data_IF_319074577362
#
_entry.id   IF_319074577362
#
_cell.length_a   1.000
_cell.length_b   1.000
_cell.length_c   1.000
_cell.angle_alpha   90.00
_cell.angle_beta   90.00
_cell.angle_gamma   90.00
#
_symmetry.space_group_name_H-M   'P 1'
#
loop_
_entity.id
_entity.type
_entity.pdbx_description
1 polymer ?
#
# COMPACT_ATOMS: atom_id res chain seq x y z
N UNK A 1 29.00 8.82 -25.25
CA UNK A 1 29.12 10.54 -24.66
C UNK A 1 27.33 10.06 -24.28
N UNK A 2 26.69 10.05 -25.46
CA UNK A 2 25.19 9.95 -25.29
C UNK A 2 24.53 9.19 -24.64
N UNK A 3 25.26 7.58 -24.51
CA UNK A 3 24.56 6.47 -23.58
C UNK A 3 25.17 6.77 -22.04
N UNK A 4 26.10 7.80 -21.51
CA UNK A 4 26.37 7.95 -19.89
C UNK A 4 25.06 9.11 -19.79
N UNK A 5 24.26 9.88 -20.93
CA UNK A 5 23.77 11.21 -20.45
C UNK A 5 22.52 10.30 -20.42
N UNK A 6 21.80 9.19 -21.26
CA UNK A 6 20.39 8.84 -20.70
C UNK A 6 20.73 8.00 -19.61
N UNK A 7 21.21 7.26 -19.33
CA UNK A 7 21.66 6.75 -17.90
C UNK A 7 21.82 7.75 -16.64
N UNK A 8 22.51 8.98 -16.71
CA UNK A 8 22.27 9.72 -15.85
C UNK A 8 20.58 10.12 -15.82
N UNK A 9 20.00 10.51 -17.09
CA UNK A 9 18.94 11.15 -16.69
C UNK A 9 17.63 10.26 -16.09
N UNK A 10 17.75 9.04 -16.64
CA UNK A 10 16.98 7.63 -15.70
C UNK A 10 17.45 7.48 -14.27
N UNK A 11 18.43 7.71 -14.21
CA UNK A 11 19.19 8.00 -12.49
C UNK A 11 18.44 8.55 -11.81
N UNK A 12 18.36 9.96 -12.38
CA UNK A 12 18.12 11.08 -11.64
C UNK A 12 16.36 11.21 -11.44
N UNK A 13 15.72 10.74 -12.61
CA UNK A 13 14.18 10.62 -12.82
C UNK A 13 13.79 9.37 -11.78
N UNK A 14 14.69 8.22 -11.45
CA UNK A 14 14.89 7.38 -10.53
C UNK A 14 14.67 7.55 -9.27
N UNK A 15 15.90 8.51 -9.07
CA UNK A 15 15.64 9.00 -7.61
C UNK A 15 14.70 9.97 -6.84
N UNK A 16 13.69 10.89 -8.07
CA UNK A 16 13.13 11.78 -8.13
C UNK A 16 11.55 11.21 -7.66
N UNK A 17 11.53 9.76 -8.05
CA UNK A 17 10.45 9.03 -7.13
C UNK A 17 10.59 7.93 -6.58
N UNK A 18 11.99 7.47 -6.45
CA UNK A 18 12.40 6.90 -5.42
C UNK A 18 12.22 7.64 -3.51
N UNK A 19 12.52 8.69 -3.88
CA UNK A 19 12.70 10.16 -2.43
C UNK A 19 11.24 10.35 -2.14
N UNK A 20 9.86 9.99 -2.98
CA UNK A 20 8.50 10.33 -2.57
C UNK A 20 8.11 9.20 -1.88
N UNK A 21 9.04 8.18 -1.34
CA UNK A 21 7.92 7.37 -0.44
C UNK A 21 9.14 7.93 1.05
N UNK A 22 9.44 8.69 0.88
CA UNK A 22 9.79 9.19 2.36
C UNK A 22 9.35 10.10 2.73
N UNK A 23 8.31 10.75 3.76
CA UNK A 23 7.92 12.01 4.06
C UNK A 23 8.63 13.22 4.53
N UNK A 24 8.66 13.97 3.86
CA UNK A 24 9.98 14.93 4.32
C UNK A 24 9.72 15.67 6.28
N UNK A 25 10.76 15.50 6.53
CA UNK A 25 11.17 16.00 8.07
C UNK A 25 9.81 16.76 9.29
N UNK A 26 9.45 17.65 8.07
CA UNK A 26 8.71 18.49 8.86
C UNK A 26 6.96 17.52 8.96
N UNK A 27 6.80 17.27 7.60
CA UNK A 27 5.09 16.26 7.11
C UNK A 27 5.33 15.02 8.50
N UNK A 28 6.58 14.19 8.76
CA UNK A 28 6.85 13.60 9.12
C UNK A 28 6.71 13.85 10.88
N UNK A 29 7.22 15.06 10.99
CA UNK A 29 6.60 15.33 12.98
C UNK A 29 5.30 16.01 12.67
N UNK A 30 4.50 16.47 11.90
CA UNK A 30 3.33 16.90 12.04
C UNK A 30 2.09 15.69 11.64
N UNK A 31 2.80 14.62 11.20
CA UNK A 31 1.88 13.18 11.47
C UNK A 31 2.19 12.75 13.12
N UNK A 32 3.13 12.99 13.72
CA UNK A 32 3.50 12.34 14.82
C UNK A 32 2.85 12.79 15.84
N UNK A 33 2.35 14.21 16.14
CA UNK A 33 2.11 14.98 16.66
C UNK A 33 0.39 14.86 16.93
N UNK A 34 -0.84 14.07 15.99
CA UNK A 34 -1.75 13.60 16.07
C UNK A 34 -1.75 12.24 16.40
N UNK A 35 -2.90 12.00 17.35
CA UNK A 35 -3.14 10.17 17.61
C UNK A 35 -3.59 9.39 15.85
N UNK A 36 -2.74 8.60 16.72
CA UNK A 36 -3.09 7.69 15.21
C UNK A 36 -4.46 6.96 15.41
N UNK A 37 -5.68 6.85 14.81
CA UNK A 37 -6.27 6.11 14.14
C UNK A 37 -6.68 4.97 13.26
N UNK A 38 -7.50 4.49 13.22
CA UNK A 38 -6.99 2.89 12.10
C UNK A 38 -7.82 3.90 10.81
N UNK A 39 -9.14 4.61 11.11
CA UNK A 39 -8.96 5.43 10.10
C UNK A 39 -8.43 6.18 9.00
N UNK A 40 -7.07 6.81 9.99
CA UNK A 40 -6.12 7.46 9.62
C UNK A 40 -4.78 7.00 9.02
N UNK A 41 -4.77 5.58 9.51
CA UNK A 41 -3.73 4.67 8.83
C UNK A 41 -4.29 4.40 7.76
N UNK A 42 -6.02 3.85 7.40
CA UNK A 42 -6.57 3.18 6.14
C UNK A 42 -5.96 4.54 5.14
N UNK A 43 -6.35 5.94 5.60
CA UNK A 43 -5.79 7.22 5.13
C UNK A 43 -4.95 7.12 3.98
N UNK A 44 -3.86 6.83 4.72
CA UNK A 44 -2.01 6.58 4.45
C UNK A 44 -2.01 5.81 3.53
N UNK A 45 -2.79 4.16 4.01
CA UNK A 45 -2.70 3.39 2.99
C UNK A 45 -2.79 3.76 1.20
N UNK A 46 -4.58 3.86 1.24
CA UNK A 46 -4.82 4.52 0.52
C UNK A 46 -3.88 5.62 -0.42
N UNK A 47 -3.89 6.80 0.12
CA UNK A 47 -2.43 7.71 -0.62
C UNK A 47 -1.54 7.06 -1.13
N UNK A 48 -0.78 6.11 -0.09
CA UNK A 48 0.43 5.74 -0.96
C UNK A 48 -0.23 4.68 -2.14
N UNK A 49 -1.22 3.60 -2.46
CA UNK A 49 -1.94 2.91 -3.31
C UNK A 49 -1.33 4.08 -4.52
N UNK A 50 -2.35 4.85 -4.46
CA UNK A 50 -2.45 6.22 -5.54
C UNK A 50 -1.08 6.53 -5.76
N UNK A 51 -0.20 7.33 -4.82
CA UNK A 51 1.15 7.39 -5.34
C UNK A 51 1.87 6.57 -6.17
N UNK A 52 1.70 5.37 -5.34
CA UNK A 52 2.44 4.56 -6.34
C UNK A 52 2.44 4.10 -7.89
N UNK A 53 0.54 4.10 -8.00
CA UNK A 53 0.14 4.44 -9.55
C UNK A 53 0.63 5.10 -10.41
N UNK A 54 0.30 6.92 -9.75
CA UNK A 54 0.84 7.83 -10.48
C UNK A 54 2.89 7.24 -11.07
N UNK A 55 3.53 6.92 -9.89
CA UNK A 55 4.79 7.04 -10.06
C UNK A 55 5.09 5.76 -10.97
N UNK A 56 4.50 4.75 -11.01
CA UNK A 56 4.44 3.73 -12.21
C UNK A 56 4.30 4.14 -13.22
N UNK A 57 3.06 4.91 -13.81
CA UNK A 57 2.16 5.51 -14.84
C UNK A 57 3.45 6.52 -15.45
N UNK A 58 4.26 7.26 -14.21
CA UNK A 58 4.99 8.53 -14.76
C UNK A 58 6.25 7.68 -15.46
N UNK A 59 7.19 6.35 -14.55
CA UNK A 59 7.99 5.79 -15.50
C UNK A 59 7.69 5.19 -16.55
N UNK A 60 6.33 4.43 -16.57
CA UNK A 60 5.92 4.37 -18.14
C UNK A 60 6.56 5.26 -19.33
N UNK A 61 5.35 6.23 -18.74
CA UNK A 61 5.35 7.40 -19.71
C UNK A 61 6.90 7.76 -20.26
N UNK A 62 7.80 7.85 -19.21
CA UNK A 62 9.38 8.20 -19.74
C UNK A 62 10.00 7.28 -20.66
N UNK A 63 9.71 5.87 -20.51
CA UNK A 63 10.19 4.64 -21.11
C UNK A 63 9.58 5.12 -22.38
N UNK A 64 8.21 5.62 -22.76
CA UNK A 64 8.14 5.63 -24.18
C UNK A 64 8.60 6.37 -24.78
N UNK A 65 8.29 7.72 -23.82
CA UNK A 65 8.90 8.90 -24.88
C UNK A 65 10.59 8.59 -25.10
N UNK A 66 11.32 7.57 -24.42
CA UNK A 66 12.55 7.43 -24.54
C UNK A 66 12.84 6.46 -26.25
N UNK A 67 12.25 5.29 -25.78
CA UNK A 67 11.61 4.65 -26.84
C UNK A 67 10.92 5.39 -27.98
N UNK A 68 10.17 6.24 -28.19
CA UNK A 68 10.21 7.40 -29.07
C UNK A 68 11.26 7.87 -29.83
N UNK A 69 11.68 8.65 -29.16
CA UNK A 69 13.11 9.71 -29.83
C UNK A 69 14.16 8.65 -29.84
N UNK A 70 14.76 7.41 -29.35
CA UNK A 70 15.39 6.78 -29.87
C UNK A 70 14.89 6.11 -31.38
N UNK A 71 13.40 5.67 -31.83
CA UNK A 71 12.86 5.08 -32.79
C UNK A 71 13.42 6.61 -34.11
N UNK A 72 13.17 7.62 -33.49
CA UNK A 72 12.90 8.87 -34.21
C UNK A 72 14.65 8.95 -34.98
N UNK A 73 15.24 8.90 -33.89
CA UNK A 73 17.07 8.86 -34.12
C UNK A 73 17.49 8.03 -35.35
N UNK A 74 17.17 6.82 -35.12
CA UNK A 74 17.38 5.78 -35.81
C UNK A 74 16.89 5.40 -37.01
N UNK A 75 15.72 6.35 -36.79
CA UNK A 75 15.29 6.81 -38.60
C UNK A 75 15.42 7.98 -39.40
N UNK A 76 15.95 8.69 -38.75
CA UNK A 76 16.72 10.10 -39.09
C UNK A 76 18.22 9.62 -39.14
N UNK A 77 18.91 8.69 -38.57
CA UNK A 77 20.40 8.12 -39.00
C UNK A 77 20.23 7.61 -40.13
N UNK A 78 19.06 6.62 -40.80
CA UNK A 78 18.90 6.54 -42.41
C UNK A 78 19.00 7.35 -43.11
N UNK A 79 19.36 8.82 -43.24
CA UNK A 79 19.53 10.04 -44.25
C UNK A 79 20.26 9.45 -45.56
N UNK A 80 20.06 9.47 -46.80
CA UNK A 80 20.64 9.26 -47.69
C UNK A 80 22.46 9.50 -48.19
N UNK A 81 22.81 10.01 -47.20
CA UNK A 81 24.01 9.86 -47.66
C UNK A 81 25.16 8.58 -47.58
N UNK A 82 24.51 7.89 -47.41
CA UNK A 82 25.08 6.26 -47.79
C UNK A 82 25.58 5.63 -48.80
N UNK A 83 24.76 6.53 -49.89
CA UNK A 83 25.23 6.23 -51.75
C UNK A 83 26.87 6.12 -51.55
N UNK A 84 27.52 7.60 -51.10
CA UNK A 84 28.76 7.54 -51.58
C UNK A 84 29.89 7.20 -50.52
N UNK A 85 29.21 7.20 -49.40
CA UNK A 85 30.30 6.29 -48.07
C UNK A 85 30.78 4.48 -48.25
N UNK A 86 29.87 3.90 -49.01
CA UNK A 86 30.31 2.40 -48.82
C UNK A 86 30.97 2.06 -49.63
N UNK A 87 31.91 2.81 -50.24
CA UNK A 87 33.63 3.01 -50.56
C UNK A 87 34.40 3.02 -49.70
N UNK A 88 34.41 3.64 -48.88
CA UNK A 88 35.08 3.32 -47.77
C UNK A 88 35.32 2.34 -46.19
N UNK A 89 34.05 2.06 -46.06
CA UNK A 89 33.58 0.96 -45.14
C UNK A 89 34.13 -0.59 -45.85
N UNK A 90 33.91 -0.60 -47.23
CA UNK A 90 33.92 -1.85 -47.85
C UNK A 90 35.65 -1.88 -48.03
N UNK A 91 36.26 -0.82 -48.02
CA UNK A 91 37.80 -1.18 -48.13
C UNK A 91 38.17 -1.08 -47.04
N UNK A 92 38.06 -0.84 -45.92
CA UNK A 92 38.56 -0.94 -44.34
C UNK A 92 37.97 -2.57 -44.03
N UNK A 93 37.27 -3.05 -44.38
CA UNK A 93 36.68 -4.49 -44.11
C UNK A 93 37.34 -5.42 -44.77
N UNK A 94 37.39 -5.02 -46.36
CA UNK A 94 38.43 -6.52 -47.17
C UNK A 94 39.84 -6.22 -46.58
N UNK A 95 40.25 -5.15 -45.54
CA UNK A 95 41.43 -5.62 -45.01
C UNK A 95 41.36 -6.46 -43.86
N UNK A 96 40.46 -7.15 -43.45
CA UNK A 96 40.34 -8.61 -42.21
C UNK A 96 40.27 -9.59 -43.06
N UNK A 97 40.58 -10.62 -42.39
CA UNK A 97 40.06 -11.99 -42.73
C UNK A 97 38.70 -12.40 -42.74
N UNK A 98 38.16 -12.97 -43.33
CA UNK A 98 36.66 -13.48 -43.91
C UNK A 98 36.24 -13.79 -42.43
N UNK A 99 36.72 -14.65 -41.51
CA UNK A 99 36.03 -15.15 -40.02
C UNK A 99 35.56 -13.84 -39.14
N UNK A 100 36.53 -13.04 -39.16
CA UNK A 100 36.75 -11.46 -37.91
C UNK A 100 36.21 -10.84 -38.61
N UNK A 101 35.20 -10.86 -39.54
CA UNK A 101 34.69 -10.03 -40.36
C UNK A 101 33.17 -10.34 -40.18
N UNK A 102 33.07 -11.45 -40.46
CA UNK A 102 31.80 -12.27 -40.17
C UNK A 102 31.06 -12.27 -38.54
N UNK A 103 31.94 -12.41 -37.99
CA UNK A 103 32.21 -12.61 -36.07
C UNK A 103 32.04 -11.36 -35.63
N UNK A 104 32.51 -10.15 -36.09
CA UNK A 104 32.34 -8.62 -35.93
C UNK A 104 30.90 -8.41 -35.99
N UNK A 105 30.66 -8.64 -37.49
CA UNK A 105 29.21 -8.31 -38.35
C UNK A 105 28.06 -8.68 -37.54
N UNK A 106 28.07 -9.89 -37.27
CA UNK A 106 27.36 -10.72 -35.74
C UNK A 106 27.15 -10.24 -34.79
N UNK A 107 28.00 -9.88 -33.82
CA UNK A 107 28.15 -9.24 -32.59
C UNK A 107 27.86 -7.30 -32.90
N UNK A 108 27.32 -7.14 -33.72
CA UNK A 108 27.05 -5.65 -34.12
C UNK A 108 25.61 -6.19 -34.45
N UNK A 109 25.30 -6.95 -34.86
CA UNK A 109 23.83 -7.39 -35.55
C UNK A 109 22.91 -7.75 -34.02
N UNK A 110 23.86 -8.53 -33.23
CA UNK A 110 23.28 -9.33 -32.05
C UNK A 110 23.26 -7.94 -31.15
N UNK A 111 23.93 -6.79 -30.98
CA UNK A 111 23.76 -6.08 -29.90
C UNK A 111 23.34 -4.96 -30.74
N UNK A 112 22.48 -4.70 -31.36
CA UNK A 112 21.64 -3.78 -32.40
C UNK A 112 20.30 -4.61 -32.15
N UNK A 113 20.19 -5.92 -32.41
CA UNK A 113 18.98 -6.73 -32.56
C UNK A 113 18.87 -7.71 -31.58
N UNK A 114 19.14 -7.80 -30.50
CA UNK A 114 19.18 -8.55 -29.05
C UNK A 114 17.96 -8.47 -28.75
N UNK A 115 17.16 -9.73 -28.06
CA UNK A 115 16.19 -9.97 -27.37
C UNK A 115 16.28 -9.15 -26.06
N UNK A 116 17.44 -8.63 -25.92
CA UNK A 116 17.48 -8.18 -24.59
C UNK A 116 18.85 -7.11 -24.38
N UNK A 117 17.88 -5.87 -25.21
CA UNK A 117 18.52 -4.39 -25.51
C UNK A 117 19.13 -4.47 -23.57
N UNK A 118 20.03 -3.47 -23.38
CA UNK A 118 20.67 -3.05 -22.04
C UNK A 118 19.62 -2.18 -21.17
N UNK A 119 19.09 -1.38 -22.38
CA UNK A 119 17.88 -0.25 -21.46
C UNK A 119 16.84 -1.07 -21.01
N UNK A 120 16.01 -1.81 -21.79
CA UNK A 120 15.41 -2.72 -21.31
C UNK A 120 15.29 -3.51 -19.90
N UNK A 121 16.37 -4.13 -19.24
CA UNK A 121 17.09 -4.78 -18.52
C UNK A 121 17.38 -3.56 -17.32
N UNK A 122 17.41 -2.24 -17.24
CA UNK A 122 17.48 -1.29 -16.75
C UNK A 122 16.24 -0.25 -16.43
N UNK A 123 15.00 -0.89 -17.21
CA UNK A 123 13.77 -0.24 -16.37
C UNK A 123 13.37 -1.13 -16.21
N UNK A 124 13.56 -2.73 -16.01
CA UNK A 124 12.94 -3.86 -15.38
C UNK A 124 13.39 -3.78 -13.79
N UNK A 125 14.65 -3.24 -13.65
CA UNK A 125 15.43 -4.08 -12.72
C UNK A 125 15.00 -2.09 -11.47
N UNK A 126 14.31 -1.16 -12.02
CA UNK A 126 13.64 0.28 -11.55
C UNK A 126 11.99 0.07 -11.21
N UNK A 127 11.32 -0.55 -12.12
CA UNK A 127 10.28 -1.20 -11.49
C UNK A 127 10.37 -2.01 -10.52
N UNK A 128 11.21 -3.02 -10.67
CA UNK A 128 11.44 -4.09 -9.47
C UNK A 128 11.45 -3.66 -8.23
N UNK A 129 12.57 -2.10 -8.48
CA UNK A 129 13.08 -1.51 -7.05
C UNK A 129 11.90 -0.84 -6.34
N UNK A 130 10.84 -0.18 -7.31
CA UNK A 130 9.71 0.73 -6.95
C UNK A 130 9.02 -0.06 -6.19
N UNK A 131 8.42 -1.15 -6.94
CA UNK A 131 6.83 -2.32 -6.79
C UNK A 131 7.78 -2.64 -5.02
N UNK A 132 9.27 -3.32 -4.86
CA UNK A 132 9.72 -3.57 -3.69
C UNK A 132 9.58 -2.53 -2.40
N UNK A 133 9.88 -1.36 -2.92
CA UNK A 133 9.80 -0.45 -1.60
C UNK A 133 8.34 0.09 -1.82
N UNK A 134 7.73 0.11 -2.45
CA UNK A 134 5.79 0.42 -2.26
C UNK A 134 5.36 -0.84 -1.28
N UNK A 135 5.82 -1.90 -1.85
CA UNK A 135 5.12 -3.41 -0.63
C UNK A 135 6.10 -3.33 0.59
N UNK A 136 7.21 -2.88 0.65
CA UNK A 136 7.68 -2.87 2.18
C UNK A 136 6.89 -1.73 3.15
N UNK A 137 6.54 -0.92 2.29
CA UNK A 137 6.19 0.90 3.18
C UNK A 137 4.72 0.23 3.35
N UNK A 138 3.97 -0.11 2.91
CA UNK A 138 2.65 -1.09 2.98
C UNK A 138 2.26 -2.03 3.91
N UNK A 139 3.34 -2.90 3.68
CA UNK A 139 3.10 -3.90 5.04
C UNK A 139 3.09 -3.20 5.97
N UNK A 140 4.27 -2.79 6.72
CA UNK A 140 4.10 -1.68 7.65
C UNK A 140 3.19 -0.92 8.09
N UNK A 141 2.62 -0.48 6.99
CA UNK A 141 1.02 0.51 7.37
C UNK A 141 -0.25 -0.44 7.33
N UNK A 142 -0.13 -1.96 7.02
CA UNK A 142 -0.95 -2.63 7.03
C UNK A 142 -1.22 -3.21 8.13
N UNK A 143 -0.11 -3.69 9.23
CA UNK A 143 0.27 -4.20 10.36
C UNK A 143 -0.35 -3.10 11.41
N UNK A 144 0.27 -1.98 11.23
CA UNK A 144 -0.27 -0.87 11.89
C UNK A 144 -1.91 -0.94 12.10
N UNK A 145 -2.33 -0.89 10.81
CA UNK A 145 -4.20 -0.68 11.24
C UNK A 145 -4.40 -2.11 11.50
N UNK A 146 -3.94 -3.13 11.27
CA UNK A 146 -4.30 -4.29 11.93
C UNK A 146 -4.41 -4.00 13.56
N UNK A 147 -3.16 -3.80 14.42
CA UNK A 147 -3.27 -3.42 15.54
C UNK A 147 -4.21 -2.70 16.05
N UNK A 148 -4.40 -1.63 15.16
CA UNK A 148 -4.88 -0.45 16.12
C UNK A 148 -6.61 -0.76 16.13
N UNK A 149 -7.27 -1.50 14.68
CA UNK A 149 -8.63 -2.71 14.72
C UNK A 149 -8.32 -3.09 15.60
N UNK A 150 -7.60 -3.91 16.06
CA UNK A 150 -7.64 -4.85 16.81
C UNK A 150 -8.07 -4.59 18.53
N UNK A 151 -7.37 -3.22 18.73
CA UNK A 151 -6.99 -2.51 19.79
C UNK A 151 -8.82 -1.61 19.95
N UNK A 152 -9.23 -1.50 19.10
CA UNK A 152 -10.09 -0.70 19.24
C UNK A 152 -11.66 -2.03 19.05
N UNK A 153 -11.55 -2.51 18.10
CA UNK A 153 -12.53 -3.74 18.98
C UNK A 153 -12.02 -4.70 20.22
N UNK A 154 -11.13 -4.54 20.32
CA UNK A 154 -11.07 -4.99 21.89
C UNK A 154 -11.58 -4.19 23.41
N UNK A 155 -11.17 -2.85 23.06
CA UNK A 155 -12.17 -1.93 23.79
C UNK A 155 -13.21 -2.36 23.60
N UNK A 156 -13.82 -2.01 22.17
CA UNK A 156 -15.42 -1.81 22.01
C UNK A 156 -16.03 -3.42 22.91
N UNK A 157 -15.50 -4.73 22.91
CA UNK A 157 -16.09 -5.61 23.56
C UNK A 157 -15.64 -5.84 25.12
N UNK A 158 -14.65 -4.86 25.64
CA UNK A 158 -14.64 -4.66 26.46
C UNK A 158 -15.94 -3.80 27.40
N UNK A 159 -15.84 -2.84 26.77
CA UNK A 159 -17.30 -1.95 26.89
C UNK A 159 -18.09 -2.76 26.86
N UNK A 160 -18.73 -3.57 26.13
CA UNK A 160 -19.97 -4.61 25.65
C UNK A 160 -20.27 -5.51 26.59
N UNK A 161 -18.75 -6.24 27.25
CA UNK A 161 -18.60 -7.03 27.87
C UNK A 161 -19.66 -6.51 29.86
N UNK A 162 -19.69 -4.95 29.93
CA UNK A 162 -19.32 -4.66 31.10
C UNK A 162 -20.75 -4.35 30.85
N UNK A 163 -21.72 -4.69 32.60
CA UNK A 163 -22.88 -4.48 32.93
C UNK A 163 -22.91 -3.39 33.06
N UNK A 164 -24.38 -2.37 32.66
CA UNK A 164 -24.27 -1.18 33.16
C UNK A 164 -24.54 -0.99 34.53
N UNK A 165 -23.87 0.54 35.04
CA UNK A 165 -24.30 0.91 36.11
C UNK A 165 -25.66 1.19 36.67
N UNK A 166 -26.06 1.63 35.60
CA UNK A 166 -27.14 2.54 36.18
C UNK A 166 -28.64 2.52 34.83
N UNK A 167 -29.77 2.49 35.08
CA UNK A 167 -30.79 2.17 33.99
C UNK A 167 -30.44 3.44 32.48
N UNK A 168 -30.13 4.71 33.33
CA UNK A 168 -29.57 5.91 32.14
C UNK A 168 -28.58 5.37 30.95
N UNK A 169 -27.56 4.76 31.78
CA UNK A 169 -26.71 4.09 30.46
C UNK A 169 -27.18 2.73 30.19
N UNK A 170 -27.95 2.38 30.69
CA UNK A 170 -28.79 1.23 29.58
C UNK A 170 -29.39 1.36 28.39
N UNK A 171 -30.18 2.41 28.89
CA UNK A 171 -30.55 3.11 27.66
C UNK A 171 -29.96 4.00 26.53
N UNK A 172 -28.47 4.60 27.01
CA UNK A 172 -27.56 4.88 26.94
C UNK A 172 -26.75 4.18 25.37
N UNK A 173 -26.75 2.63 25.53
CA UNK A 173 -26.30 1.88 25.05
C UNK A 173 -26.93 2.46 23.54
N UNK A 174 -26.03 2.12 22.21
CA UNK A 174 -25.84 1.73 20.97
C UNK A 174 -26.02 0.49 20.43
N UNK A 175 -25.76 -0.78 21.02
CA UNK A 175 -24.95 -1.87 20.88
C UNK A 175 -26.63 -2.51 20.86
N UNK A 176 -27.62 -2.70 19.90
CA UNK A 176 -29.29 -3.29 20.31
C UNK A 176 -28.97 -4.71 20.89
N UNK A 177 -27.81 -5.57 20.16
CA UNK A 177 -27.62 -6.93 21.03
C UNK A 177 -27.09 -6.99 22.62
N UNK A 178 -26.31 -6.10 22.92
CA UNK A 178 -25.65 -5.83 24.19
C UNK A 178 -27.27 -5.37 24.96
N UNK A 179 -28.04 -4.35 24.66
CA UNK A 179 -29.09 -3.89 25.07
C UNK A 179 -29.93 -5.23 25.42
N UNK A 180 -30.37 -5.97 24.48
CA UNK A 180 -31.30 -7.47 25.07
C UNK A 180 -30.50 -8.31 25.30
N UNK A 181 -29.28 -8.89 25.24
CA UNK A 181 -28.73 -9.73 26.36
C UNK A 181 -29.02 -9.20 27.81
N UNK A 182 -28.64 -7.83 28.16
CA UNK A 182 -29.08 -7.39 29.50
C UNK A 182 -30.55 -7.54 29.64
N UNK A 183 -31.43 -7.41 29.11
CA UNK A 183 -32.86 -7.00 29.01
C UNK A 183 -33.39 -8.63 29.60
N UNK A 184 -32.93 -9.40 28.65
CA UNK A 184 -33.23 -10.95 29.36
C UNK A 184 -32.57 -11.09 30.49
N UNK A 185 -31.30 -10.52 30.70
CA UNK A 185 -30.93 -11.14 31.94
C UNK A 185 -32.14 -10.51 33.47
N UNK A 186 -32.40 -9.46 32.67
CA UNK A 186 -33.40 -8.55 34.22
C UNK A 186 -34.92 -9.73 34.08
N UNK A 187 -34.92 -9.78 32.69
CA UNK A 187 -36.66 -10.94 32.84
C UNK A 187 -36.60 -12.33 32.88
N UNK A 188 -34.98 -12.59 33.08
CA UNK A 188 -35.09 -14.20 33.05
C UNK A 188 -35.40 -14.84 34.83
N UNK A 189 -35.51 -15.97 35.04
CA UNK A 189 -35.73 -16.79 36.21
C UNK A 189 -34.01 -16.41 37.59
N UNK A 190 -34.18 -16.80 38.18
CA UNK A 190 -32.81 -16.73 39.28
C UNK A 190 -31.56 -17.97 38.54
N UNK A 191 -31.79 -19.25 38.27
CA UNK A 191 -31.65 -20.21 37.69
C UNK A 191 -31.08 -19.60 36.25
N UNK A 192 -31.69 -18.95 35.26
CA UNK A 192 -31.17 -18.06 34.23
C UNK A 192 -30.09 -16.90 34.27
N UNK A 193 -30.67 -16.25 35.06
CA UNK A 193 -29.47 -15.23 35.76
C UNK A 193 -28.51 -15.68 36.23
N UNK A 194 -28.18 -17.00 36.71
CA UNK A 194 -27.05 -17.71 37.31
C UNK A 194 -25.85 -17.43 36.53
N UNK A 195 -26.30 -18.49 35.28
CA UNK A 195 -25.76 -19.26 33.99
C UNK A 195 -25.64 -17.77 33.14
N UNK A 196 -26.37 -17.17 33.14
CA UNK A 196 -26.09 -15.60 32.33
C UNK A 196 -24.97 -15.26 33.11
N UNK A 197 -24.93 -14.74 34.36
CA UNK A 197 -23.37 -14.27 35.03
C UNK A 197 -22.11 -15.47 34.97
N UNK A 198 -22.41 -16.19 34.53
CA UNK A 198 -21.11 -17.25 34.33
C UNK A 198 -20.47 -17.30 32.72
N UNK A 199 -21.26 -17.27 31.90
CA UNK A 199 -21.33 -17.33 30.53
C UNK A 199 -20.88 -15.61 29.73
N UNK A 200 -21.20 -14.79 30.50
CA UNK A 200 -20.80 -13.43 30.55
C UNK A 200 -19.74 -12.79 31.34
N UNK A 201 -19.59 -13.44 32.55
CA UNK A 201 -18.54 -12.95 33.19
C UNK A 201 -18.83 -11.89 34.29
N UNK A 202 -20.62 -11.24 34.65
CA UNK A 202 -20.43 -10.84 35.13
C UNK A 202 -20.51 -10.78 36.91
N UNK A 203 -20.49 -9.76 37.50
CA UNK A 203 -20.22 -9.77 38.45
C UNK A 203 -21.52 -9.52 39.55
N UNK A 204 -22.07 -10.32 40.27
CA UNK A 204 -23.28 -9.98 41.19
C UNK A 204 -23.46 -8.86 41.77
N UNK A 205 -22.64 -8.34 41.94
CA UNK A 205 -22.36 -6.92 42.93
C UNK A 205 -22.44 -5.85 42.06
N UNK A 206 -22.49 -6.05 40.71
CA UNK A 206 -22.26 -4.95 39.83
C UNK A 206 -23.72 -5.10 38.93
N UNK A 207 -24.59 -6.27 38.98
CA UNK A 207 -26.11 -6.51 38.61
C UNK A 207 -26.74 -6.39 39.56
N UNK A 208 -26.37 -5.89 40.75
CA UNK A 208 -27.74 -6.79 41.42
C UNK A 208 -28.33 -4.64 41.78
N UNK A 209 -27.40 -3.87 41.77
CA UNK A 209 -27.84 -2.28 41.59
C UNK A 209 -28.75 -2.24 40.69
N UNK A 210 -29.15 -2.76 39.36
CA UNK A 210 -29.76 -2.71 38.02
C UNK A 210 -30.94 -3.74 38.44
N UNK A 211 -31.01 -4.73 38.90
CA UNK A 211 -31.77 -5.61 39.57
C UNK A 211 -32.92 -4.43 40.90
N UNK A 212 -32.49 -4.32 41.15
CA UNK A 212 -33.03 -3.33 42.83
C UNK A 212 -33.88 -2.65 41.78
N UNK A 213 -33.35 -1.98 40.98
CA UNK A 213 -34.08 -0.65 40.21
C UNK A 213 -35.13 -1.01 39.75
N UNK A 214 -34.69 -1.94 38.86
CA UNK A 214 -35.71 -2.65 38.11
C UNK A 214 -37.27 -3.37 38.79
N UNK A 215 -36.90 -4.03 39.40
CA UNK A 215 -37.56 -4.50 39.85
C UNK A 215 -38.82 -3.53 40.78
N UNK A 216 -37.59 -2.55 41.52
CA UNK A 216 -39.11 -1.47 41.78
C UNK A 216 -40.37 -0.53 41.06
N UNK A 217 -39.23 -0.82 39.38
CA UNK A 217 -40.18 0.04 38.16
C UNK A 217 -41.39 -0.91 38.44
N UNK A 218 -41.21 -2.01 38.35
CA UNK A 218 -41.94 -3.03 37.86
C UNK A 218 -42.94 -3.07 39.16
N UNK A 219 -43.00 -3.10 40.23
CA UNK A 219 -43.24 -2.88 41.04
C UNK A 219 -44.64 -1.54 41.36
N UNK A 220 -44.45 -0.66 40.68
CA UNK A 220 -44.84 0.60 40.47
C UNK A 220 -45.74 1.01 39.66
N UNK A 221 -45.19 0.01 38.15
CA UNK A 221 -46.23 0.16 37.50
C UNK A 221 -47.20 -1.15 36.91
N UNK A 222 -47.15 -1.92 38.04
CA UNK A 222 -48.28 -2.88 38.41
C UNK A 222 -49.86 -2.43 39.36
N UNK A 223 -50.21 -1.47 39.52
CA UNK A 223 -50.63 -0.74 40.49
C UNK A 223 -51.27 0.14 39.08
#
# INVERSE_FOLDING_TARGET
>A
INDAVERRRLAEDVLSLKGSYFPGVAVAKELEALPENAARVKGRINELEKRHQEDIHRLYQWQAEDHFAEAEDQYLSKDDAITDSQTDVSKLLSRFPRSLKNRWLQALYRSLHGPNPREKAVFDDAVASLRYAHLNSLTGLRRQHATLVAKEEEERRWRDAQFPADLAVFHAIQNKDTQLRIARFLTSDDQGRERMLSEYRWAWRQVKTLVDEFQTNVSVHAI
#
